data_IF_276114675435
#
_entry.id   IF_276114675435
#
_cell.length_a   1.000
_cell.length_b   1.000
_cell.length_c   1.000
_cell.angle_alpha   90.00
_cell.angle_beta   90.00
_cell.angle_gamma   90.00
#
_symmetry.space_group_name_H-M   'P 1'
#
loop_
_entity.id
_entity.type
_entity.pdbx_description
1 polymer ?
#
# COMPACT_ATOMS: atom_id res chain seq x y z
N UNK A 1 -7.17 33.41 25.94
CA UNK A 1 -6.40 33.50 24.69
C UNK A 1 -6.33 33.74 23.61
N UNK A 2 -6.89 35.02 22.93
CA UNK A 2 -7.49 34.97 21.35
C UNK A 2 -6.33 35.57 20.63
N UNK A 3 -6.13 34.92 19.46
CA UNK A 3 -4.58 35.09 18.75
C UNK A 3 -5.13 36.17 17.60
N UNK A 4 -4.58 37.26 17.65
CA UNK A 4 -4.49 38.35 16.36
C UNK A 4 -4.46 38.13 15.18
N UNK A 5 -5.11 38.69 14.41
CA UNK A 5 -4.88 38.23 12.91
C UNK A 5 -3.73 38.97 12.32
N UNK A 6 -3.25 38.18 11.24
CA UNK A 6 -1.55 38.65 10.91
C UNK A 6 -2.00 39.83 9.99
N UNK A 7 -1.20 41.13 10.09
CA UNK A 7 -1.39 42.46 9.36
C UNK A 7 -0.46 42.08 8.13
N UNK A 8 0.46 41.47 8.12
CA UNK A 8 1.74 41.11 7.01
C UNK A 8 2.20 39.87 6.89
N UNK A 9 2.00 39.71 5.47
CA UNK A 9 2.47 38.12 5.07
C UNK A 9 1.58 37.01 4.60
N UNK A 10 1.74 36.16 3.72
CA UNK A 10 0.79 34.91 3.28
C UNK A 10 1.35 33.49 4.79
N UNK A 11 -0.15 33.06 4.96
CA UNK A 11 0.58 31.65 5.56
C UNK A 11 1.76 30.81 4.58
N UNK A 12 2.87 30.72 5.29
CA UNK A 12 3.66 29.60 4.73
C UNK A 12 3.18 27.96 4.37
N UNK A 13 2.22 28.03 5.34
CA UNK A 13 1.02 26.80 5.38
C UNK A 13 -0.11 26.10 4.72
N UNK A 14 0.46 26.68 2.84
CA UNK A 14 -0.36 26.47 2.18
C UNK A 14 -1.47 25.03 2.09
N UNK A 15 -2.22 25.03 1.29
CA UNK A 15 -3.06 23.40 1.19
C UNK A 15 -2.41 22.91 0.39
N UNK A 16 -1.85 23.03 -0.50
CA UNK A 16 -0.22 22.26 -1.55
C UNK A 16 0.47 21.65 -0.15
N UNK A 17 1.23 22.73 0.95
CA UNK A 17 2.25 22.42 1.88
C UNK A 17 1.70 21.06 2.44
N UNK A 18 0.32 21.36 2.90
CA UNK A 18 -0.57 20.68 4.11
C UNK A 18 -0.49 19.60 3.08
N UNK A 19 -1.04 19.18 1.91
CA UNK A 19 -1.16 17.93 1.28
C UNK A 19 0.64 16.83 1.08
N UNK A 20 1.39 17.62 0.57
CA UNK A 20 2.76 17.21 0.24
C UNK A 20 2.80 16.46 1.84
N UNK A 21 2.79 17.13 2.51
CA UNK A 21 3.38 16.96 4.15
C UNK A 21 2.52 15.64 4.79
N UNK A 22 0.92 15.66 4.51
CA UNK A 22 -0.05 14.33 4.67
C UNK A 22 1.01 13.21 3.69
N UNK A 23 1.32 13.31 2.31
CA UNK A 23 1.49 12.10 1.71
C UNK A 23 2.96 11.66 2.47
N UNK A 24 3.84 12.65 2.65
CA UNK A 24 5.29 12.34 3.53
C UNK A 24 4.95 11.72 4.52
N UNK A 25 3.99 11.90 5.22
CA UNK A 25 3.65 11.00 6.77
C UNK A 25 3.24 9.64 6.36
N UNK A 26 2.07 9.55 5.22
CA UNK A 26 1.63 8.22 5.04
C UNK A 26 2.66 7.25 4.79
N UNK A 27 3.60 7.89 3.20
CA UNK A 27 4.68 7.18 2.96
C UNK A 27 6.03 6.67 3.94
N UNK A 28 5.99 7.73 4.83
CA UNK A 28 7.75 7.30 6.22
C UNK A 28 7.13 6.52 7.11
N UNK A 29 5.52 6.40 7.15
CA UNK A 29 5.16 5.79 8.88
C UNK A 29 4.03 4.82 8.30
N UNK A 30 3.54 4.33 7.12
CA UNK A 30 2.22 3.74 6.96
C UNK A 30 2.74 2.36 5.99
N UNK A 31 2.18 1.21 6.42
CA UNK A 31 1.67 0.52 4.96
C UNK A 31 1.02 0.46 3.84
N UNK A 32 -0.04 1.30 4.27
CA UNK A 32 -0.73 1.20 3.27
C UNK A 32 -1.22 1.20 1.42
N UNK A 33 0.13 2.03 1.19
CA UNK A 33 0.56 1.75 -0.53
C UNK A 33 0.39 0.20 -0.46
N UNK A 34 1.53 0.04 -0.16
CA UNK A 34 1.75 -1.43 -0.12
C UNK A 34 0.67 -2.71 0.18
N UNK A 35 -0.42 -2.23 0.85
CA UNK A 35 -1.39 -2.93 1.47
C UNK A 35 -2.06 -2.87 0.23
N UNK A 36 -2.64 -1.31 -0.14
CA UNK A 36 -3.44 -1.40 -1.46
C UNK A 36 -3.30 -2.02 -2.56
N UNK A 37 -1.98 -2.42 -3.10
CA UNK A 37 -1.32 -3.12 -4.21
C UNK A 37 -1.25 -4.74 -3.97
N UNK A 38 -1.29 -5.11 -2.87
CA UNK A 38 -1.39 -6.46 -2.80
C UNK A 38 -3.02 -6.61 -2.62
N UNK A 39 -4.11 -5.85 -1.95
CA UNK A 39 -5.81 -5.71 -2.10
C UNK A 39 -6.04 -5.56 -3.54
N UNK A 40 -5.09 -4.75 -4.72
CA UNK A 40 -5.75 -4.68 -5.77
C UNK A 40 -5.52 -5.60 -7.00
N UNK A 41 -4.31 -6.33 -6.39
CA UNK A 41 -3.74 -7.51 -6.78
C UNK A 41 -4.65 -8.67 -6.78
N UNK A 42 -5.01 -8.85 -5.21
CA UNK A 42 -5.79 -10.02 -5.08
C UNK A 42 -7.66 -9.85 -5.79
N UNK A 43 -7.70 -8.55 -6.08
CA UNK A 43 -8.86 -8.52 -6.88
C UNK A 43 -9.04 -8.35 -8.42
N UNK A 44 -8.06 -7.70 -8.93
CA UNK A 44 -7.66 -8.41 -9.99
C UNK A 44 -7.56 -9.92 -10.25
N UNK A 45 -7.13 -10.67 -9.40
CA UNK A 45 -6.81 -12.51 -10.18
C UNK A 45 -8.44 -12.95 -10.21
N UNK A 46 -8.95 -12.42 -8.79
CA UNK A 46 -10.41 -12.84 -8.67
C UNK A 46 -11.11 -12.44 -9.87
N UNK A 47 -10.98 -10.96 -10.65
CA UNK A 47 -11.52 -10.59 -11.69
C UNK A 47 -11.40 -11.54 -13.37
N UNK A 48 -9.94 -11.81 -13.13
CA UNK A 48 -9.40 -12.51 -14.32
C UNK A 48 -9.83 -14.12 -13.51
N UNK A 49 -10.02 -14.58 -13.07
CA UNK A 49 -10.48 -15.64 -12.72
C UNK A 49 -12.61 -15.84 -13.37
N UNK A 50 -12.98 -14.97 -12.46
CA UNK A 50 -14.75 -14.54 -13.04
C UNK A 50 -14.62 -14.55 -14.47
N UNK A 51 -14.13 -13.55 -15.59
CA UNK A 51 -14.15 -13.16 -16.50
C UNK A 51 -13.64 -14.75 -17.49
N UNK A 52 -12.50 -15.79 -17.07
CA UNK A 52 -12.38 -16.39 -17.09
C UNK A 52 -13.52 -17.89 -17.46
N UNK A 53 -14.29 -17.54 -16.35
CA UNK A 53 -15.29 -18.65 -15.91
C UNK A 53 -16.55 -18.29 -17.22
N UNK A 54 -16.77 -17.03 -17.52
CA UNK A 54 -17.72 -16.25 -18.24
C UNK A 54 -17.02 -16.69 -20.09
N UNK A 55 -16.19 -15.95 -20.22
CA UNK A 55 -15.25 -16.53 -21.65
C UNK A 55 -15.66 -17.87 -22.13
N UNK A 56 -15.12 -19.02 -20.93
CA UNK A 56 -15.32 -20.51 -21.07
C UNK A 56 -16.63 -20.94 -21.75
N UNK A 57 -17.76 -20.39 -20.87
CA UNK A 57 -18.81 -20.39 -20.96
C UNK A 57 -20.02 -19.56 -22.35
N UNK A 58 -19.33 -18.84 -22.63
CA UNK A 58 -19.79 -18.15 -23.68
C UNK A 58 -18.81 -18.73 -25.52
N UNK A 59 -17.87 -19.50 -25.09
CA UNK A 59 -17.15 -20.21 -26.17
C UNK A 59 -18.13 -21.40 -26.52
N UNK A 60 -18.04 -22.17 -25.34
CA UNK A 60 -19.47 -23.43 -25.15
C UNK A 60 -20.79 -22.73 -25.72
N UNK A 61 -21.48 -21.87 -25.68
CA UNK A 61 -22.64 -21.35 -26.15
C UNK A 61 -22.18 -20.83 -27.29
N UNK A 62 -21.24 -20.53 -27.87
CA UNK A 62 -20.96 -20.34 -29.56
C UNK A 62 -21.83 -18.67 -29.64
N UNK A 63 -20.93 -18.28 -28.42
CA UNK A 63 -21.60 -16.71 -28.54
C UNK A 63 -20.52 -15.75 -28.69
N UNK A 64 -18.77 -15.88 -28.74
CA UNK A 64 -17.77 -15.62 -29.07
C UNK A 64 -17.60 -15.80 -30.74
N UNK A 65 -17.41 -14.80 -31.85
CA UNK A 65 -17.74 -15.29 -33.13
C UNK A 65 -16.22 -14.86 -33.43
N UNK A 66 -15.39 -14.28 -32.22
CA UNK A 66 -14.09 -13.72 -32.83
C UNK A 66 -13.15 -14.26 -32.23
N UNK A 67 -12.13 -15.47 -33.21
CA UNK A 67 -11.05 -15.91 -32.53
C UNK A 67 -10.18 -15.61 -31.38
N UNK A 68 -9.67 -15.62 -30.90
CA UNK A 68 -8.38 -14.95 -29.73
C UNK A 68 -8.85 -14.03 -28.64
N UNK A 69 -9.24 -13.01 -29.01
CA UNK A 69 -10.15 -11.91 -28.45
C UNK A 69 -9.85 -12.15 -27.00
N UNK A 70 -10.90 -13.21 -26.37
CA UNK A 70 -11.28 -14.35 -25.21
C UNK A 70 -9.90 -14.23 -24.54
N UNK A 71 -9.01 -14.99 -25.08
CA UNK A 71 -7.91 -15.64 -24.37
C UNK A 71 -6.93 -14.34 -24.47
N UNK A 72 -6.82 -13.06 -25.44
CA UNK A 72 -5.88 -12.21 -25.40
C UNK A 72 -6.18 -10.82 -23.92
N UNK A 73 -7.84 -10.93 -23.88
CA UNK A 73 -7.96 -9.91 -22.69
C UNK A 73 -7.55 -11.30 -21.26
N UNK A 74 -8.18 -12.45 -21.49
CA UNK A 74 -7.38 -13.02 -20.17
C UNK A 74 -6.49 -13.04 -19.22
N UNK A 75 -5.85 -13.45 -20.62
CA UNK A 75 -3.59 -13.46 -20.63
C UNK A 75 -3.47 -12.02 -20.23
N UNK A 76 -4.11 -11.09 -20.47
CA UNK A 76 -2.97 -9.61 -19.83
C UNK A 76 -3.90 -9.57 -18.45
N UNK A 77 -5.31 -9.55 -18.25
CA UNK A 77 -5.55 -9.04 -16.66
C UNK A 77 -4.95 -10.49 -16.05
N UNK A 78 -5.00 -11.97 -16.14
CA UNK A 78 -3.68 -12.61 -15.33
C UNK A 78 -2.64 -11.73 -14.91
N UNK A 79 -1.79 -11.50 -16.00
CA UNK A 79 -0.39 -11.44 -15.59
C UNK A 79 -0.31 -10.05 -15.16
N UNK A 80 -1.61 -8.73 -15.23
CA UNK A 80 -1.45 -7.50 -14.68
C UNK A 80 -1.75 -7.82 -13.51
N UNK A 81 -3.02 -8.89 -12.99
CA UNK A 81 -2.83 -9.21 -11.85
C UNK A 81 -1.90 -9.77 -11.23
N UNK A 82 -1.07 -11.03 -11.96
CA UNK A 82 -0.31 -11.67 -10.98
C UNK A 82 1.10 -10.38 -10.64
N UNK A 83 1.46 -9.36 -11.51
CA UNK A 83 2.24 -8.51 -11.26
C UNK A 83 1.96 -7.25 -10.17
N UNK A 84 0.56 -7.15 -10.13
CA UNK A 84 0.28 -6.11 -8.84
C UNK A 84 0.42 -6.70 -7.44
N UNK A 85 0.33 -8.28 -7.58
CA UNK A 85 0.64 -8.87 -6.38
C UNK A 85 1.93 -9.55 -5.72
N UNK A 86 2.36 -9.35 -7.16
CA UNK A 86 3.85 -9.69 -6.37
C UNK A 86 4.57 -8.26 -6.75
N UNK A 87 4.10 -6.85 -6.54
CA UNK A 87 4.44 -5.49 -6.56
C UNK A 87 4.48 -5.69 -4.91
N UNK A 88 3.00 -5.99 -4.58
CA UNK A 88 2.38 -5.68 -3.07
C UNK A 88 3.29 -6.85 -2.02
N UNK A 89 3.20 -7.37 -2.70
CA UNK A 89 4.57 -8.63 -1.71
C UNK A 89 5.61 -7.89 -1.51
N UNK A 90 6.44 -7.82 -2.81
CA UNK A 90 7.49 -7.17 -2.82
C UNK A 90 7.94 -5.71 -2.01
N UNK A 91 7.09 -4.85 -1.88
CA UNK A 91 6.69 -4.04 -1.56
C UNK A 91 6.23 -3.74 0.02
N UNK A 92 5.85 -4.89 0.77
CA UNK A 92 5.79 -5.07 2.04
C UNK A 92 7.14 -6.13 2.81
N UNK A 93 8.02 -6.71 1.78
CA UNK A 93 9.48 -6.87 2.19
C UNK A 93 10.74 -5.49 2.29
N UNK A 94 10.09 -4.51 1.60
CA UNK A 94 10.69 -3.88 1.24
C UNK A 94 10.90 -2.66 2.87
N UNK A 95 9.62 -2.14 2.67
CA UNK A 95 8.89 -1.61 4.45
C UNK A 95 9.52 -2.34 5.14
N UNK A 96 9.44 -3.70 5.18
CA UNK A 96 9.96 -4.25 6.72
C UNK A 96 11.43 -4.54 6.85
N UNK A 97 12.41 -4.14 5.64
CA UNK A 97 13.42 -3.73 5.77
C UNK A 97 13.89 -2.45 5.89
N UNK A 98 12.96 -0.99 5.69
CA UNK A 98 13.38 -0.12 5.72
C UNK A 98 12.47 0.12 7.55
N UNK A 99 11.91 -0.41 8.17
CA UNK A 99 11.61 -0.17 9.64
C UNK A 99 12.88 -0.88 10.41
N UNK A 100 13.58 -2.45 9.61
CA UNK A 100 14.44 -2.43 10.41
C UNK A 100 15.70 -1.63 10.39
N UNK A 101 15.63 -0.81 9.18
CA UNK A 101 16.92 0.15 9.18
C UNK A 101 16.92 1.45 10.33
N UNK A 102 15.53 1.45 10.25
CA UNK A 102 15.20 2.69 11.87
C UNK A 102 16.18 2.68 13.00
N UNK A 103 16.70 1.02 12.90
CA UNK A 103 16.86 0.99 14.38
C UNK A 103 16.04 1.44 15.94
N UNK A 104 14.62 1.46 15.68
CA UNK A 104 13.83 2.21 16.97
C UNK A 104 13.86 0.94 18.08
N UNK A 105 14.37 1.66 19.07
CA UNK A 105 14.84 0.79 20.82
C UNK A 105 13.39 -0.42 20.87
N UNK A 106 13.10 -1.06 21.49
CA UNK A 106 11.92 -1.68 20.79
C UNK A 106 10.69 -1.05 22.51
N UNK A 107 11.35 -0.83 23.39
CA UNK A 107 11.39 0.42 24.57
C UNK A 107 12.25 1.72 25.23
N UNK A 108 11.96 2.79 25.59
CA UNK A 108 12.67 3.12 26.21
C UNK A 108 12.76 3.29 27.86
N UNK A 109 13.20 2.99 28.13
CA UNK A 109 13.28 2.82 29.93
C UNK A 109 12.57 4.37 30.77
N UNK A 110 12.08 4.28 31.15
CA UNK A 110 11.32 5.39 31.56
C UNK A 110 12.33 6.37 32.99
N UNK A 111 12.30 5.31 34.22
CA UNK A 111 13.23 4.81 34.99
C UNK A 111 13.84 3.72 35.30
N UNK A 112 14.70 3.57 35.96
CA UNK A 112 15.77 2.56 36.46
C UNK A 112 15.69 2.91 37.92
N UNK A 113 15.65 1.98 38.83
CA UNK A 113 16.23 2.17 40.27
C UNK A 113 17.08 0.71 40.80
N UNK A 114 17.88 1.19 40.60
CA UNK A 114 18.85 0.32 41.67
C UNK A 114 18.75 -0.15 42.91
N UNK A 115 18.93 -1.28 43.56
CA UNK A 115 19.08 -1.19 44.97
C UNK A 115 19.93 -1.65 45.25
N UNK A 116 21.09 -1.10 46.41
CA UNK A 116 22.17 -2.08 46.51
C UNK A 116 21.91 -3.19 47.55
N UNK A 117 22.12 -4.21 46.98
CA UNK A 117 22.01 -5.82 47.57
C UNK A 117 20.94 -6.66 46.63
N UNK A 118 20.98 -6.53 45.34
CA UNK A 118 20.62 -7.22 44.30
C UNK A 118 21.91 -7.33 43.01
N UNK A 119 22.48 -9.23 43.38
CA UNK A 119 23.41 -9.03 42.24
C UNK A 119 23.05 -9.63 41.02
N UNK A 120 24.40 -8.97 40.05
CA UNK A 120 23.61 -8.84 38.44
C UNK A 120 22.91 -9.79 38.16
#
# INVERSE_FOLDING_TARGET
YVRQAREHGVSAWSFKAKLKYLMDSVFAFSDLPIRLFTLAGGLGLSLSMLMGLVVLVARLSGAVNVPGYAATVLTILFFAGINLLGLGIIGAYVWRAYENTKARPLAVLMHAQSYPGAKP
#
